data_IF_561497417821
#
_entry.id   IF_561497417821
#
_cell.length_a   1.000
_cell.length_b   1.000
_cell.length_c   1.000
_cell.angle_alpha   90.00
_cell.angle_beta   90.00
_cell.angle_gamma   90.00
#
_symmetry.space_group_name_H-M   'P 1'
#
loop_
_entity.id
_entity.type
_entity.pdbx_description
1 polymer ?
#
# COMPACT_ATOMS: atom_id res chain seq x y z
N UNK A 1 -13.27 -1.58 -7.25
CA UNK A 1 -13.62 -2.06 -6.17
C UNK A 1 -14.13 -1.35 -5.43
N UNK A 2 -14.43 0.01 -5.75
CA UNK A 2 -14.50 1.17 -4.92
C UNK A 2 -16.31 1.24 -5.95
N UNK A 3 -16.67 0.87 -7.14
CA UNK A 3 -17.61 0.98 -7.79
C UNK A 3 -18.76 -0.15 -7.55
N UNK A 4 -17.98 -1.55 -7.12
CA UNK A 4 -18.34 -2.55 -6.41
C UNK A 4 -19.25 -2.62 -4.30
N UNK A 5 -18.39 -1.94 -4.12
CA UNK A 5 -18.71 -1.03 -2.90
C UNK A 5 -19.89 -0.11 -2.68
N UNK A 6 -20.37 0.49 -4.15
CA UNK A 6 -21.21 1.79 -4.02
C UNK A 6 -20.16 3.15 -3.34
N UNK A 7 -19.24 2.57 -2.80
CA UNK A 7 -18.51 3.83 -2.05
C UNK A 7 -17.86 4.57 -2.75
N UNK A 8 -17.37 5.72 -3.43
CA UNK A 8 -16.26 6.21 -4.49
C UNK A 8 -16.03 7.36 -3.30
N UNK A 9 -14.59 6.79 -3.24
CA UNK A 9 -14.00 7.61 -2.75
C UNK A 9 -12.33 7.80 -3.18
N UNK A 10 -12.33 9.18 -3.60
CA UNK A 10 -11.48 9.34 -4.81
C UNK A 10 -10.04 9.80 -4.03
N UNK A 11 -10.18 9.93 -2.77
CA UNK A 11 -9.31 10.66 -2.34
C UNK A 11 -8.07 9.12 -1.62
N UNK A 12 -9.11 8.31 -1.08
CA UNK A 12 -8.46 6.63 -0.56
C UNK A 12 -7.80 6.26 -1.92
N UNK A 13 -8.07 6.89 -3.38
CA UNK A 13 -8.19 6.18 -4.11
C UNK A 13 -6.31 6.64 -4.75
N UNK A 14 -6.40 7.90 -4.58
CA UNK A 14 -5.17 8.39 -5.22
C UNK A 14 -4.39 8.70 -3.73
N UNK A 15 -4.72 8.37 -3.13
CA UNK A 15 -3.28 7.95 -2.09
C UNK A 15 -2.60 6.90 -2.17
N UNK A 16 -3.25 5.20 -2.78
CA UNK A 16 -2.57 4.59 -3.17
C UNK A 16 -2.04 4.56 -4.24
N UNK A 17 -1.95 5.40 -5.37
CA UNK A 17 -1.45 5.61 -6.54
C UNK A 17 0.08 5.36 -6.24
N UNK A 18 0.70 5.48 -5.25
CA UNK A 18 2.36 5.83 -4.88
C UNK A 18 2.82 3.89 -4.69
N UNK A 19 1.69 3.27 -4.08
CA UNK A 19 1.98 1.38 -3.84
C UNK A 19 2.31 0.95 -5.51
N UNK A 20 1.95 1.50 -6.36
CA UNK A 20 2.31 0.96 -7.76
C UNK A 20 3.96 0.21 -7.83
N UNK A 21 4.04 -0.71 -8.27
CA UNK A 21 5.65 -1.50 -8.79
C UNK A 21 6.04 -1.80 -7.78
N UNK A 22 5.25 -1.77 -6.75
CA UNK A 22 5.38 -2.70 -5.38
C UNK A 22 6.06 -1.37 -4.47
N UNK A 23 5.57 -0.32 -4.20
CA UNK A 23 5.71 1.05 -3.55
C UNK A 23 6.66 2.06 -4.10
N UNK A 24 6.33 2.54 -4.79
CA UNK A 24 6.82 3.47 -5.83
C UNK A 24 7.81 2.40 -7.04
N UNK A 25 7.97 2.06 -7.52
CA UNK A 25 8.73 1.10 -8.02
C UNK A 25 9.97 0.33 -7.42
N UNK A 26 9.93 0.07 -6.12
CA UNK A 26 10.52 -0.26 -5.43
C UNK A 26 10.83 -1.83 -5.46
N UNK A 27 9.93 -2.68 -6.16
CA UNK A 27 9.91 -4.12 -6.27
C UNK A 27 9.23 -4.77 -5.28
N UNK A 28 8.85 -4.03 -4.26
CA UNK A 28 8.27 -4.68 -3.04
C UNK A 28 5.99 -5.51 -3.49
N UNK A 29 5.90 -5.47 -2.23
CA UNK A 29 4.41 -5.58 -2.59
C UNK A 29 3.91 -5.42 -3.59
N UNK A 30 3.05 -6.09 -4.06
CA UNK A 30 2.52 -5.45 -5.62
C UNK A 30 1.63 -5.01 -5.45
N UNK A 31 0.87 -3.86 -6.23
CA UNK A 31 -0.01 -2.63 -5.84
C UNK A 31 -1.39 -3.24 -6.17
N UNK A 32 -1.31 -4.27 -7.04
CA UNK A 32 -2.68 -5.21 -7.17
C UNK A 32 -3.39 -5.74 -6.02
N UNK A 33 -2.27 -6.32 -5.07
CA UNK A 33 -2.18 -6.80 -3.73
C UNK A 33 -2.97 -5.51 -2.76
N UNK A 34 -2.04 -4.13 -2.49
CA UNK A 34 -1.75 -3.46 -1.68
C UNK A 34 -3.45 -2.79 -2.23
N UNK A 35 -4.10 -2.79 -3.37
CA UNK A 35 -5.02 -1.84 -3.70
C UNK A 35 -6.30 -3.07 -3.56
N UNK A 36 -6.02 -3.68 -3.31
CA UNK A 36 -7.08 -4.87 -3.47
C UNK A 36 -7.15 -5.60 -1.76
N UNK A 37 -6.55 -5.63 -0.93
CA UNK A 37 -6.63 -5.78 0.60
C UNK A 37 -7.38 -4.27 1.22
N UNK A 38 -6.83 -2.82 0.95
CA UNK A 38 -7.97 -1.69 0.94
C UNK A 38 -9.10 -1.91 0.44
N UNK A 39 -9.11 -2.41 -1.14
CA UNK A 39 -10.43 -2.47 -1.22
C UNK A 39 -11.32 -3.38 -0.47
N UNK A 40 -11.35 -4.38 -0.45
CA UNK A 40 -11.68 -5.28 0.78
C UNK A 40 -12.07 -4.38 1.94
N UNK A 41 -10.98 -3.78 2.66
CA UNK A 41 -11.61 -3.11 3.74
C UNK A 41 -12.92 -2.20 3.36
N UNK A 42 -12.50 -1.69 2.49
CA UNK A 42 -13.45 -0.21 1.98
C UNK A 42 -15.30 -1.33 1.74
N UNK A 43 -15.27 -2.82 1.13
CA UNK A 43 -16.57 -3.17 1.38
C UNK A 43 -17.31 -3.90 2.02
N UNK A 44 -16.58 -4.00 3.21
CA UNK A 44 -16.82 -3.79 4.59
C UNK A 44 -16.71 -3.33 5.65
N UNK A 45 -17.12 -1.94 5.33
CA UNK A 45 -16.90 -0.90 5.90
C UNK A 45 -17.58 -0.53 7.16
N UNK A 46 -19.03 -1.13 6.46
CA UNK A 46 -19.87 -0.93 7.36
C UNK A 46 -20.43 -1.52 8.45
N UNK A 47 -19.48 -3.06 8.07
CA UNK A 47 -19.18 -3.80 9.42
C UNK A 47 -17.94 -3.51 10.11
N UNK A 48 -17.34 -2.97 9.85
CA UNK A 48 -15.90 -2.16 10.26
C UNK A 48 -16.61 -1.53 11.71
N UNK A 49 -17.87 -0.76 11.32
CA UNK A 49 -18.36 0.40 12.14
C UNK A 49 -19.25 -0.22 13.11
N UNK A 50 -19.94 -1.18 12.98
CA UNK A 50 -20.84 -2.00 13.51
C UNK A 50 -20.07 -2.57 14.51
N UNK A 51 -18.75 -3.86 13.90
CA UNK A 51 -18.62 -4.43 14.71
C UNK A 51 -17.02 -4.17 15.11
N UNK A 52 -16.28 -3.55 14.90
CA UNK A 52 -15.04 -2.85 15.23
C UNK A 52 -14.22 -3.87 15.10
N UNK A 53 -12.95 -3.69 16.27
CA UNK A 53 -12.38 -5.32 16.13
C UNK A 53 -12.49 -6.53 15.81
N UNK A 54 -13.67 -6.99 15.99
CA UNK A 54 -14.11 -8.62 15.23
C UNK A 54 -14.20 -8.27 14.19
N UNK A 55 -14.98 -7.17 13.12
CA UNK A 55 -15.06 -6.83 11.57
C UNK A 55 -13.66 -6.57 11.24
N UNK A 56 -12.76 -5.84 12.10
CA UNK A 56 -11.14 -6.30 11.40
C UNK A 56 -10.18 -6.77 11.56
N UNK A 57 -10.51 -8.01 12.11
CA UNK A 57 -9.86 -9.32 12.47
C UNK A 57 -10.58 -10.35 11.45
N UNK A 58 -11.35 -10.10 10.98
CA UNK A 58 -11.97 -10.73 10.12
C UNK A 58 -11.95 -10.49 8.92
N UNK A 59 -11.91 -9.35 8.59
CA UNK A 59 -11.72 -8.69 6.97
C UNK A 59 -9.88 -8.76 7.06
N UNK A 60 -9.08 -8.83 7.89
CA UNK A 60 -7.75 -9.27 7.62
C UNK A 60 -7.49 -10.53 7.40
N UNK A 61 -8.52 -11.55 7.81
CA UNK A 61 -8.39 -12.83 7.75
C UNK A 61 -8.51 -12.95 5.69
N UNK A 62 -9.79 -12.04 5.36
CA UNK A 62 -10.19 -12.19 4.25
C UNK A 62 -9.03 -11.64 2.98
N UNK A 63 -8.38 -10.81 3.64
CA UNK A 63 -7.12 -9.86 2.82
C UNK A 63 -5.91 -11.22 2.84
N UNK A 64 -5.71 -11.66 3.98
CA UNK A 64 -4.60 -12.58 4.66
C UNK A 64 -5.29 -13.48 2.86
N UNK A 65 -6.03 -14.07 3.08
CA UNK A 65 -6.59 -15.15 1.54
C UNK A 65 -6.76 -15.09 0.36
N UNK A 66 -6.67 -13.48 0.42
CA UNK A 66 -6.43 -13.00 -0.80
C UNK A 66 -5.14 -12.98 -1.20
N UNK A 67 -4.17 -12.22 -0.32
CA UNK A 67 -2.31 -12.93 -0.93
C UNK A 67 -2.28 -14.11 -0.79
N UNK A 68 -2.93 -14.74 0.10
CA UNK A 68 -2.38 -16.15 -0.26
C UNK A 68 -2.65 -16.79 -1.45
N UNK A 69 -3.55 -16.75 -2.28
CA UNK A 69 -4.91 -17.04 -3.36
C UNK A 69 -3.46 -16.28 -4.82
N UNK A 70 -3.09 -14.98 -4.52
CA UNK A 70 -2.63 -14.00 -5.34
C UNK A 70 -1.19 -15.10 -5.71
N UNK A 71 -0.86 -15.36 -4.60
CA UNK A 71 0.60 -16.11 -4.35
C UNK A 71 0.93 -17.22 -5.43
N UNK A 72 -0.66 -17.89 -4.94
CA UNK A 72 -0.49 -19.32 -5.67
C UNK A 72 -0.76 -18.95 -7.36
N UNK A 73 -1.59 -18.26 -7.59
CA UNK A 73 -2.12 -18.16 -8.91
C UNK A 73 -1.19 -17.66 -10.02
N UNK A 74 -0.09 -16.70 -9.09
CA UNK A 74 0.65 -15.78 -9.88
C UNK A 74 2.27 -15.93 -9.72
N UNK A 75 2.77 -16.83 -8.84
CA UNK A 75 3.99 -17.17 -8.33
C UNK A 75 4.84 -16.54 -7.34
N UNK A 76 4.05 -15.27 -6.84
CA UNK A 76 4.77 -14.49 -6.13
C UNK A 76 4.06 -12.78 -5.82
N UNK A 77 4.14 -12.93 -4.51
CA UNK A 77 3.39 -11.39 -4.13
C UNK A 77 4.17 -9.91 -4.48
N UNK A 78 5.33 -10.19 -4.42
CA UNK A 78 5.93 -9.05 -4.90
C UNK A 78 6.11 -8.53 -6.32
N UNK A 79 6.50 -7.58 -6.56
CA UNK A 79 6.55 -6.75 -7.88
C UNK A 79 8.03 -7.44 -8.96
N UNK A 80 8.90 -7.32 -8.02
CA UNK A 80 10.13 -7.48 -8.43
C UNK A 80 9.84 -8.88 -8.73
N UNK A 81 9.81 -10.02 -8.40
CA UNK A 81 9.86 -11.46 -8.41
C UNK A 81 8.72 -11.95 -9.43
N UNK A 82 7.76 -11.01 -9.83
CA UNK A 82 6.58 -11.41 -10.74
C UNK A 82 7.11 -10.53 -12.22
N UNK A 83 7.93 -9.83 -12.32
CA UNK A 83 7.97 -9.13 -13.68
C UNK A 83 10.06 -9.35 -13.88
N UNK A 84 10.46 -9.58 -12.77
CA UNK A 84 11.64 -10.06 -13.01
C UNK A 84 12.47 -8.96 -13.29
N UNK A 85 12.06 -7.53 -13.07
CA UNK A 85 12.50 -5.97 -13.63
C UNK A 85 12.82 -4.89 -12.15
N UNK A 86 13.68 -4.24 -12.37
CA UNK A 86 14.51 -3.62 -11.24
C UNK A 86 13.74 -1.96 -11.89
N UNK A 87 13.04 -1.16 -11.86
CA UNK A 87 12.15 -0.21 -12.45
C UNK A 87 12.68 1.11 -12.04
N UNK A 88 14.37 0.93 -11.37
CA UNK A 88 15.33 1.99 -11.26
C UNK A 88 16.26 1.66 -12.19
N UNK A 89 16.36 1.22 -13.58
CA UNK A 89 17.13 0.93 -14.36
C UNK A 89 16.54 1.00 -16.14
N UNK A 90 17.92 1.84 -16.43
CA UNK A 90 17.14 1.89 -17.88
C UNK A 90 16.70 0.49 -18.71
N UNK A 91 17.65 -0.42 -18.35
CA UNK A 91 17.49 -2.20 -18.78
C UNK A 91 16.14 -2.42 -17.74
N UNK A 92 15.87 -2.32 -16.94
CA UNK A 92 14.80 -2.77 -16.26
C UNK A 92 13.83 -1.97 -17.05
N UNK A 93 13.30 -0.65 -16.91
CA UNK A 93 12.28 -0.21 -18.06
C UNK A 93 11.86 -0.62 -19.28
N UNK A 94 13.43 -0.42 -19.98
CA UNK A 94 13.48 -1.13 -21.18
C UNK A 94 12.45 -2.79 -21.50
N UNK A 95 12.77 -3.71 -20.65
CA UNK A 95 12.71 -4.72 -20.89
C UNK A 95 11.13 -5.25 -19.95
N UNK A 96 10.23 -4.20 -19.03
CA UNK A 96 9.27 -4.09 -19.17
C UNK A 96 8.13 -3.43 -20.00
N UNK A 97 8.79 -2.80 -20.63
CA UNK A 97 7.86 -1.96 -21.77
C UNK A 97 8.00 -2.70 -23.52
N UNK A 98 9.07 -3.04 -23.75
CA UNK A 98 9.51 -3.76 -24.41
C UNK A 98 10.42 -5.43 -24.49
N UNK A 99 9.10 -6.35 -24.87
CA UNK A 99 8.22 -6.39 -26.38
C UNK A 99 7.01 -6.08 -25.78
N UNK A 100 6.98 -6.14 -24.16
CA UNK A 100 5.40 -6.15 -23.91
C UNK A 100 4.52 -6.94 -23.34
N UNK A 101 5.46 -7.97 -23.27
CA UNK A 101 4.89 -9.01 -22.61
C UNK A 101 4.86 -9.23 -20.89
N UNK A 102 6.00 -8.83 -20.13
CA UNK A 102 5.82 -8.25 -18.59
C UNK A 102 4.19 -7.55 -18.44
N UNK A 103 4.20 -6.35 -19.60
CA UNK A 103 3.22 -5.50 -19.38
C UNK A 103 1.69 -6.01 -19.36
N UNK A 104 2.07 -6.54 -20.25
CA UNK A 104 0.48 -7.23 -20.86
C UNK A 104 -0.05 -8.47 -19.69
N UNK A 105 1.50 -9.15 -18.88
CA UNK A 105 1.36 -9.79 -18.47
C UNK A 105 0.50 -9.50 -16.71
N UNK A 106 1.17 -8.30 -16.74
CA UNK A 106 0.32 -7.57 -15.37
C UNK A 106 -1.13 -6.98 -15.43
N UNK A 107 -1.80 -6.51 -16.68
CA UNK A 107 -2.75 -6.35 -17.19
C UNK A 107 -3.69 -7.65 -16.78
N UNK A 108 -3.32 -8.54 -17.54
CA UNK A 108 -3.74 -9.96 -16.76
C UNK A 108 -4.13 -10.08 -15.42
N UNK A 109 -3.13 -10.37 -14.99
CA UNK A 109 -3.39 -10.40 -13.88
C UNK A 109 -3.94 -9.18 -12.90
N UNK A 110 -4.22 -7.91 -12.98
CA UNK A 110 -4.91 -7.56 -12.65
C UNK A 110 -6.70 -7.66 -12.75
N UNK A 111 -6.71 -7.77 -14.09
CA UNK A 111 -7.96 -8.59 -14.54
C UNK A 111 -8.60 -9.66 -13.83
N UNK A 112 -7.60 -10.49 -13.43
CA UNK A 112 -7.87 -12.04 -12.75
C UNK A 112 -8.25 -11.40 -11.25
N UNK A 113 -7.56 -10.58 -10.52
CA UNK A 113 -7.53 -10.21 -9.31
C UNK A 113 -8.76 -9.56 -9.30
N UNK A 114 -9.33 -8.73 -9.61
CA UNK A 114 -10.63 -7.97 -9.72
C UNK A 114 -11.66 -9.01 -9.80
N UNK A 115 -11.74 -9.92 -11.15
CA UNK A 115 -12.28 -11.18 -10.55
C UNK A 115 -12.73 -11.72 -9.47
N UNK A 116 -11.48 -12.21 -9.00
CA UNK A 116 -11.84 -13.07 -7.34
C UNK A 116 -12.37 -12.36 -6.74
N UNK A 117 -12.00 -10.61 -6.40
CA UNK A 117 -12.45 -9.69 -5.52
C UNK A 117 -13.20 -9.67 -6.12
N UNK A 118 -14.71 -9.06 -6.97
CA UNK A 118 -16.04 -9.25 -7.61
C UNK A 118 -16.85 -10.60 -6.64
N UNK A 119 -16.33 -11.68 -6.81
CA UNK A 119 -16.46 -12.73 -5.82
C UNK A 119 -17.05 -13.16 -4.61
N UNK A 120 -15.60 -12.17 -3.72
CA UNK A 120 -16.18 -11.63 -2.50
C UNK A 120 -16.85 -11.09 -2.38
N UNK A 121 -17.50 -9.86 -3.15
CA UNK A 121 -18.29 -9.12 -2.85
C UNK A 121 -20.07 -9.94 -2.57
N UNK A 122 -20.65 -9.35 -1.20
CA UNK A 122 -21.46 -9.49 -1.05
C UNK A 122 -21.40 -10.79 0.01
N UNK A 123 -20.63 -11.46 0.24
CA UNK A 123 -20.31 -12.30 1.18
C UNK A 123 -20.52 -11.66 2.35
N UNK A 124 -21.01 -12.41 3.70
CA UNK A 124 -21.18 -11.90 5.07
C UNK A 124 -19.46 -12.23 5.31
N UNK A 125 -19.19 -11.33 6.45
CA UNK A 125 -17.93 -11.43 7.22
C UNK A 125 -17.92 -12.13 8.23
N UNK A 126 -17.49 -13.99 8.01
CA UNK A 126 -17.60 -14.70 9.58
C UNK A 126 -17.30 -14.15 10.80
N UNK A 127 -17.79 -14.02 11.76
CA UNK A 127 -16.93 -13.27 12.77
C UNK A 127 -15.85 -13.61 14.02
N UNK A 128 -15.01 -12.50 13.28
CA UNK A 128 -13.65 -12.78 14.24
C UNK A 128 -13.11 -13.06 15.21
N UNK A 129 -12.68 -13.42 15.85
CA UNK A 129 -12.10 -13.64 17.40
C UNK A 129 -12.15 -12.52 17.88
N UNK A 130 -12.63 -12.99 19.35
CA UNK A 130 -12.90 -11.05 20.17
C UNK A 130 -11.12 -10.78 21.05
N UNK A 131 -10.61 -9.50 20.51
CA UNK A 131 -9.96 -8.68 20.83
C UNK A 131 -10.22 -7.55 22.22
N UNK A 132 -9.68 -7.80 23.21
CA UNK A 132 -9.94 -6.77 24.07
C UNK A 132 -8.89 -5.89 24.45
N UNK A 133 -9.61 -4.50 24.08
CA UNK A 133 -8.31 -3.51 23.67
C UNK A 133 -8.48 -2.27 22.59
N UNK A 134 -7.94 -1.55 22.49
CA UNK A 134 -7.51 -0.61 21.35
C UNK A 134 -6.75 -1.00 20.81
N UNK A 135 -6.93 -1.48 19.17
CA UNK A 135 -5.91 -2.60 18.72
C UNK A 135 -4.57 -1.03 17.86
N UNK A 136 -3.39 -1.69 17.82
CA UNK A 136 -2.35 -0.80 17.38
C UNK A 136 -2.30 -0.91 16.02
N UNK A 137 -1.91 -0.01 15.19
CA UNK A 137 -1.80 -0.22 13.62
C UNK A 137 -0.90 0.89 12.79
N UNK A 138 0.53 -0.18 11.96
CA UNK A 138 1.34 0.46 12.01
C UNK A 138 1.01 1.85 10.55
N UNK A 139 0.48 1.64 9.83
CA UNK A 139 0.03 2.65 8.16
C UNK A 139 -1.22 3.48 9.15
N UNK A 140 -2.04 3.40 10.00
CA UNK A 140 -3.25 3.92 10.41
C UNK A 140 -2.53 5.21 11.11
N UNK A 141 -1.33 4.63 12.49
CA UNK A 141 -0.60 5.85 12.92
C UNK A 141 0.23 6.75 12.17
N UNK A 142 1.03 6.33 11.27
CA UNK A 142 1.61 6.94 10.48
C UNK A 142 0.63 8.51 9.80
N UNK A 143 -0.27 7.54 9.28
CA UNK A 143 -1.12 8.58 8.36
C UNK A 143 -1.70 9.22 9.22
N UNK A 144 -2.06 9.23 10.72
CA UNK A 144 -3.05 10.23 11.80
C UNK A 144 -1.33 10.85 12.64
N UNK A 145 -0.36 10.62 12.59
CA UNK A 145 0.80 11.31 12.94
C UNK A 145 1.38 12.60 12.07
N UNK A 146 1.22 11.77 10.67
CA UNK A 146 1.08 13.26 9.43
C UNK A 146 0.38 13.78 9.37
N UNK A 147 -0.95 13.30 9.93
CA UNK A 147 -2.22 14.39 9.84
C UNK A 147 -1.99 15.44 10.61
N UNK A 148 -1.65 15.28 12.01
CA UNK A 148 -1.79 16.01 13.27
C UNK A 148 -0.55 17.06 13.23
N UNK A 149 0.62 16.73 12.40
CA UNK A 149 1.49 18.00 12.18
C UNK A 149 1.98 18.66 10.52
N UNK A 150 0.58 17.82 10.01
CA UNK A 150 0.94 18.66 8.73
C UNK A 150 -0.36 19.08 7.82
N UNK A 151 -2.00 19.08 8.52
CA UNK A 151 -3.24 18.96 8.18
C UNK A 151 -3.02 17.75 6.75
N UNK A 152 -2.40 16.93 6.55
CA UNK A 152 -3.24 16.87 5.50
C UNK A 152 -3.36 14.68 6.26
N UNK A 153 -4.28 14.64 5.85
CA UNK A 153 -5.15 13.52 6.23
C UNK A 153 -6.64 13.48 5.75
N UNK A 154 -6.66 11.68 5.99
CA UNK A 154 -8.37 11.58 5.30
C UNK A 154 -8.39 10.34 6.43
N UNK A 155 -9.72 10.27 7.12
CA UNK A 155 -10.15 9.65 8.01
C UNK A 155 -10.76 8.31 7.66
N UNK A 156 -11.38 7.99 6.61
CA UNK A 156 -11.36 6.47 6.38
C UNK A 156 -10.08 6.41 5.70
N UNK A 157 -9.06 6.76 4.91
CA UNK A 157 -7.97 5.88 4.86
C UNK A 157 -7.32 5.20 5.88
N UNK A 158 -7.38 6.45 7.09
CA UNK A 158 -6.87 5.97 8.58
C UNK A 158 -8.04 4.79 9.27
N UNK A 159 -9.09 4.88 9.06
CA UNK A 159 -9.72 3.48 9.18
C UNK A 159 -9.89 2.46 8.70
N UNK A 160 -9.38 2.52 7.27
CA UNK A 160 -8.92 1.17 6.25
C UNK A 160 -7.62 1.15 6.22
N UNK A 161 -6.62 1.65 7.00
CA UNK A 161 -5.27 1.10 6.76
C UNK A 161 -4.55 0.04 7.43
N UNK A 162 -4.98 -0.82 8.27
CA UNK A 162 -5.12 -1.66 9.57
C UNK A 162 -5.18 -2.56 8.28
N UNK A 163 -4.95 -3.01 7.16
CA UNK A 163 -4.81 -3.68 5.97
C UNK A 163 -3.35 -3.95 5.60
N UNK A 164 -2.48 -3.37 6.01
CA UNK A 164 -1.35 -3.38 6.00
C UNK A 164 -0.76 -3.36 6.92
N UNK A 165 -1.03 -4.03 7.90
CA UNK A 165 -0.58 -4.53 9.30
C UNK A 165 0.25 -5.96 8.83
N UNK A 166 1.40 -6.05 9.77
CA UNK A 166 2.07 -7.51 9.69
C UNK A 166 2.88 -7.83 8.66
N UNK A 167 2.53 -6.16 7.43
CA UNK A 167 3.67 -6.40 5.75
C UNK A 167 2.28 -6.52 5.06
N UNK A 168 0.72 -6.13 5.08
CA UNK A 168 -0.35 -6.66 4.68
C UNK A 168 -0.20 -8.29 4.51
N UNK A 169 -1.93 -7.65 5.63
CA UNK A 169 -2.59 -9.06 6.22
C UNK A 169 -1.72 -9.80 7.07
N UNK A 170 -0.28 -9.65 7.46
CA UNK A 170 0.40 -9.95 8.18
C UNK A 170 0.66 -11.26 7.43
N UNK A 171 0.73 -10.93 6.26
CA UNK A 171 1.73 -11.66 4.68
C UNK A 171 3.23 -11.53 4.87
N UNK A 172 4.05 -10.55 5.49
CA UNK A 172 5.41 -9.96 5.77
C UNK A 172 6.03 -9.30 4.55
N UNK A 173 4.88 -8.88 3.77
CA UNK A 173 5.07 -7.80 2.97
C UNK A 173 5.44 -6.37 3.23
N UNK A 174 5.14 -5.44 2.24
CA UNK A 174 5.45 -3.75 2.50
C UNK A 174 5.37 -3.70 4.06
N UNK A 175 5.80 -3.18 4.74
CA UNK A 175 5.79 -2.67 6.27
C UNK A 175 4.52 -1.55 6.22
N UNK A 176 4.24 -1.77 7.14
CA UNK A 176 3.19 -0.97 7.18
C UNK A 176 2.87 0.24 7.46
N UNK A 177 4.18 1.07 7.91
CA UNK A 177 4.97 2.50 8.48
C UNK A 177 4.91 3.09 7.22
N UNK A 178 6.16 2.64 6.30
CA UNK A 178 6.19 2.68 5.15
C UNK A 178 5.08 2.93 4.13
N UNK A 179 4.22 2.04 4.27
CA UNK A 179 2.72 2.55 3.52
C UNK A 179 1.76 3.44 3.51
N UNK A 180 2.29 3.74 5.01
CA UNK A 180 1.05 5.07 5.65
C UNK A 180 2.28 5.99 5.27
N UNK A 181 3.10 6.19 5.00
CA UNK A 181 4.38 7.37 4.85
C UNK A 181 4.26 7.54 3.03
N UNK A 182 4.29 6.81 2.24
CA UNK A 182 3.76 6.52 1.02
C UNK A 182 2.53 7.21 0.87
N UNK A 183 1.54 6.67 1.05
CA UNK A 183 0.36 6.98 1.09
C UNK A 183 -0.59 8.13 1.37
N UNK A 184 0.12 8.62 2.74
CA UNK A 184 0.19 10.56 2.66
C UNK A 184 1.01 11.05 2.05
N UNK A 185 2.17 10.95 1.75
CA UNK A 185 2.68 11.65 0.78
C UNK A 185 1.46 11.78 -1.27
N UNK A 186 1.28 10.52 -1.46
CA UNK A 186 0.04 10.40 -2.39
C UNK A 186 -0.83 11.35 -1.89
N UNK A 187 -1.53 10.98 -0.74
CA UNK A 187 -2.77 12.38 -0.43
C UNK A 187 -2.58 13.92 -1.08
N UNK A 188 -1.05 13.98 -0.85
CA UNK A 188 -0.66 15.73 -0.97
C UNK A 188 -0.56 15.54 -2.35
N UNK A 189 0.23 14.82 -3.20
CA UNK A 189 0.53 14.66 -4.89
C UNK A 189 0.49 14.23 -5.38
N UNK A 190 -0.15 12.77 -5.69
CA UNK A 190 -0.91 11.69 -6.11
C UNK A 190 -1.37 12.69 -7.14
N UNK A 191 -1.83 11.54 -8.55
CA UNK A 191 -2.91 11.79 -9.18
C UNK A 191 -4.81 11.86 -9.10
N UNK A 192 -5.32 12.52 -9.29
CA UNK A 192 -6.91 12.14 -9.37
C UNK A 192 -6.95 11.56 -10.54
N UNK A 193 -6.99 9.99 -10.69
CA UNK A 193 -6.87 8.87 -11.75
C UNK A 193 -8.66 9.06 -12.47
N UNK A 194 -9.29 8.85 -11.43
CA UNK A 194 -10.86 9.47 -12.44
C UNK A 194 -10.87 10.77 -12.77
N UNK A 195 -10.50 11.82 -12.82
CA UNK A 195 -10.46 13.00 -13.68
C UNK A 195 -9.40 13.33 -14.93
N UNK A 196 -8.67 11.97 -14.29
CA UNK A 196 -7.52 12.75 -15.70
C UNK A 196 -8.11 11.69 -16.89
N UNK A 197 -7.91 12.30 -18.03
CA UNK A 197 -8.38 11.98 -19.28
C UNK A 197 -7.59 10.55 -19.56
N UNK A 198 -8.32 9.89 -20.73
CA UNK A 198 -7.34 8.38 -21.11
C UNK A 198 -5.34 8.89 -21.67
N UNK A 199 -5.44 9.97 -22.72
CA UNK A 199 -4.22 10.87 -22.76
C UNK A 199 -3.31 11.01 -21.99
N UNK A 200 -4.19 11.96 -20.87
CA UNK A 200 -3.14 12.03 -19.69
C UNK A 200 -2.87 10.84 -18.94
N UNK A 201 -3.48 10.04 -18.68
CA UNK A 201 -3.11 8.78 -17.46
C UNK A 201 -1.85 7.92 -18.61
N UNK A 202 -1.80 8.01 -19.65
CA UNK A 202 -0.79 7.65 -20.62
C UNK A 202 0.86 8.65 -20.29
N UNK A 203 0.20 10.20 -20.74
CA UNK A 203 1.56 10.84 -20.41
C UNK A 203 1.89 10.79 -19.11
N UNK A 204 1.07 10.81 -17.86
CA UNK A 204 1.36 10.33 -16.81
C UNK A 204 2.43 9.11 -16.18
N UNK A 205 2.10 8.22 -17.04
CA UNK A 205 2.37 6.65 -16.71
C UNK A 205 3.95 7.16 -17.88
N UNK A 206 3.95 7.73 -18.49
CA UNK A 206 5.38 7.62 -19.50
C UNK A 206 6.33 8.93 -18.67
N UNK A 207 5.49 9.23 -18.56
CA UNK A 207 6.26 10.93 -17.42
C UNK A 207 7.24 10.11 -16.00
N UNK A 208 6.21 9.55 -15.10
CA UNK A 208 6.91 8.72 -14.10
C UNK A 208 7.65 7.64 -14.40
N UNK A 209 7.74 7.00 -15.73
CA UNK A 209 9.17 6.01 -15.93
C UNK A 209 9.80 6.60 -16.02
N UNK A 210 9.89 7.81 -16.98
CA UNK A 210 11.14 8.47 -17.21
C UNK A 210 11.79 9.06 -15.98
N UNK A 211 11.08 9.78 -15.11
CA UNK A 211 11.04 10.30 -13.84
C UNK A 211 11.87 9.16 -12.76
N UNK A 212 11.74 8.18 -12.49
CA UNK A 212 12.86 6.99 -12.32
C UNK A 212 14.26 6.70 -12.38
N UNK A 213 14.05 7.17 -13.84
CA UNK A 213 15.37 7.07 -14.33
C UNK A 213 16.34 8.51 -14.38
N UNK A 214 15.48 9.14 -14.35
CA UNK A 214 16.71 11.01 -14.22
C UNK A 214 16.13 11.59 -13.09
N UNK A 215 17.80 12.24 -12.84
CA UNK A 215 17.34 13.57 -11.21
C UNK A 215 16.65 14.72 -12.16
N UNK A 216 16.66 15.04 -12.71
CA UNK A 216 15.93 16.48 -13.15
C UNK A 216 14.14 15.84 -13.49
N UNK A 217 13.25 16.28 -12.87
CA UNK A 217 11.93 16.27 -12.57
C UNK A 217 11.31 16.96 -13.78
N UNK A 218 10.49 15.97 -14.53
CA UNK A 218 9.84 16.33 -15.26
C UNK A 218 8.40 16.32 -15.39
N UNK A 219 8.11 18.27 -14.65
CA UNK A 219 6.66 18.31 -14.20
C UNK A 219 7.05 18.85 -12.40
N UNK A 220 5.82 19.22 -12.08
CA UNK A 220 4.90 19.56 -10.93
C UNK A 220 5.98 18.27 -10.02
N UNK A 221 6.08 18.72 -8.65
CA UNK A 221 6.47 17.47 -7.59
C UNK A 221 5.93 16.22 -7.96
N UNK A 222 6.48 15.18 -7.97
CA UNK A 222 6.48 13.74 -8.42
C UNK A 222 6.20 13.01 -7.50
N UNK A 223 5.50 12.11 -7.10
CA UNK A 223 5.17 11.35 -5.73
C UNK A 223 6.15 10.27 -6.15
N UNK A 224 6.88 9.87 -7.43
CA UNK A 224 7.80 8.89 -7.70
C UNK A 224 9.04 9.13 -7.13
N UNK A 225 9.56 10.31 -7.26
CA UNK A 225 10.59 11.05 -7.12
C UNK A 225 10.70 11.02 -5.28
N UNK A 226 9.83 11.39 -4.81
CA UNK A 226 9.51 12.24 -3.70
C UNK A 226 9.69 10.64 -2.69
N UNK A 227 8.66 9.72 -3.27
CA UNK A 227 8.39 8.22 -2.47
C UNK A 227 9.65 7.22 -2.67
N UNK A 228 10.57 7.66 -3.96
CA UNK A 228 12.00 6.68 -3.72
C UNK A 228 12.73 7.47 -2.71
N UNK A 229 13.00 8.85 -2.29
CA UNK A 229 13.71 9.01 -0.71
C UNK A 229 13.02 8.77 0.49
N UNK A 230 11.57 8.75 0.64
CA UNK A 230 11.52 8.33 1.75
C UNK A 230 11.61 6.52 1.21
N UNK A 231 11.53 5.66 0.38
CA UNK A 231 11.83 4.78 0.50
C UNK A 231 13.03 3.95 0.59
N UNK A 232 14.20 5.41 0.66
CA UNK A 232 15.91 5.06 0.96
C UNK A 232 15.63 4.94 1.83
N UNK A 233 15.21 6.40 3.06
CA UNK A 233 15.30 7.06 4.00
C UNK A 233 15.06 5.70 5.03
N UNK A 234 13.33 5.49 4.49
CA UNK A 234 12.97 4.41 5.56
C UNK A 234 13.61 3.36 5.68
N UNK A 235 14.70 2.79 4.69
CA UNK A 235 15.53 1.17 4.51
C UNK A 235 16.87 1.78 4.87
N UNK A 236 17.38 2.95 4.78
CA UNK A 236 18.56 3.46 5.68
C UNK A 236 18.39 3.27 7.25
N UNK A 237 17.13 3.51 7.57
CA UNK A 237 16.95 3.15 9.41
C UNK A 237 16.21 2.14 9.54
N UNK A 238 15.53 0.95 8.87
CA UNK A 238 15.14 -0.02 9.47
C UNK A 238 16.00 -1.45 8.57
N UNK A 239 16.93 -1.25 7.45
CA UNK A 239 17.53 -2.35 6.86
C UNK A 239 16.71 -2.37 5.75
N UNK A 240 15.22 -3.01 6.00
CA UNK A 240 14.66 -3.63 5.38
C UNK A 240 13.34 -2.75 4.87
N UNK A 241 12.70 -3.11 3.75
CA UNK A 241 11.12 -2.19 3.71
C UNK A 241 9.92 -3.58 3.49
N UNK A 242 10.54 -5.08 4.20
CA UNK A 242 9.57 -5.85 3.90
C UNK A 242 9.17 -6.32 5.46
N UNK A 243 7.99 -6.06 6.34
CA UNK A 243 8.03 -6.15 7.33
C UNK A 243 8.21 -7.64 8.26
N UNK A 244 8.46 -8.50 7.37
CA UNK A 244 9.19 -9.92 7.69
C UNK A 244 10.24 -10.02 7.77
N UNK A 245 11.20 -9.14 7.01
CA UNK A 245 12.35 -8.89 7.32
C UNK A 245 12.93 -8.13 7.78
N UNK A 246 12.32 -6.65 8.71
CA UNK A 246 12.29 -6.19 9.97
C UNK A 246 11.96 -6.68 11.27
N UNK A 247 10.95 -7.39 11.43
CA UNK A 247 10.24 -8.83 12.49
C UNK A 247 10.89 -9.64 12.77
N UNK A 248 11.89 -9.95 11.59
CA UNK A 248 12.28 -11.30 11.36
C UNK A 248 11.37 -12.44 11.87
N UNK A 249 10.00 -12.50 12.11
CA UNK A 249 9.36 -13.48 12.04
C UNK A 249 8.37 -13.06 11.34
N UNK A 250 7.51 -14.47 10.70
CA UNK A 250 5.67 -14.57 10.33
C UNK A 250 5.45 -14.20 11.40
N UNK A 251 3.47 -13.96 11.28
CA UNK A 251 2.49 -13.51 11.89
C UNK A 251 1.49 -14.66 11.92
N UNK A 252 0.77 -15.13 12.88
CA UNK A 252 0.09 -16.48 12.75
C UNK A 252 -1.36 -15.16 12.75
N UNK A 253 -1.87 -14.28 13.08
CA UNK A 253 -2.96 -13.71 13.01
C UNK A 253 -2.94 -12.44 14.02
N UNK A 254 -4.01 -12.04 14.06
CA UNK A 254 -4.60 -10.50 14.85
C UNK A 254 -3.69 -10.62 15.99
N UNK A 255 -4.03 -11.56 16.82
CA UNK A 255 -3.48 -11.22 18.62
C UNK A 255 -2.28 -11.23 18.68
N UNK A 256 -1.07 -12.22 17.65
CA UNK A 256 0.15 -12.52 17.67
C UNK A 256 0.38 -11.30 17.27
N UNK A 257 -0.03 -10.45 16.01
CA UNK A 257 0.73 -9.39 15.86
C UNK A 257 0.48 -8.35 16.60
N UNK A 258 -0.82 -8.24 17.08
CA UNK A 258 -0.85 -6.94 18.79
C UNK A 258 -0.24 -7.02 19.39
N UNK A 259 -0.27 -8.30 20.02
CA UNK A 259 1.03 -8.44 21.31
C UNK A 259 2.57 -8.50 20.84
N UNK A 260 2.96 -8.82 19.44
CA UNK A 260 4.46 -8.58 18.95
C UNK A 260 4.23 -6.77 19.54
N UNK A 261 3.23 -6.06 18.78
CA UNK A 261 3.13 -4.77 18.25
C UNK A 261 3.49 -3.82 19.22
N UNK A 262 2.60 -4.16 20.80
CA UNK A 262 2.59 -3.89 21.90
C UNK A 262 3.55 -3.95 22.47
N UNK A 263 4.60 -4.36 22.22
CA UNK A 263 6.10 -4.97 22.97
C UNK A 263 7.06 -4.07 22.04
N UNK A 264 7.52 -4.06 20.48
CA UNK A 264 7.87 -3.67 20.13
C UNK A 264 8.34 -2.30 20.41
N UNK A 265 9.40 -1.91 20.86
CA UNK A 265 10.05 -0.23 20.53
C UNK A 265 10.46 -0.24 19.57
N UNK A 266 11.15 -1.36 18.82
CA UNK A 266 11.52 -1.13 17.52
C UNK A 266 10.78 -0.38 16.53
N UNK A 267 9.41 -1.36 16.59
CA UNK A 267 8.14 -0.83 15.48
C UNK A 267 7.82 0.22 15.91
N UNK A 268 7.15 0.78 17.18
CA UNK A 268 6.89 2.13 17.69
C UNK A 268 7.76 3.05 16.62
N UNK A 269 9.15 3.10 17.35
CA UNK A 269 10.23 4.01 16.56
C UNK A 269 10.19 3.93 15.21
N UNK A 270 9.85 2.55 14.77
CA UNK A 270 10.00 2.93 13.13
C UNK A 270 9.00 3.60 12.25
N UNK A 271 7.81 3.37 13.21
CA UNK A 271 6.17 4.49 12.71
C UNK A 271 6.44 5.71 13.14
N UNK A 272 7.18 6.25 13.69
CA UNK A 272 7.89 7.57 14.48
C UNK A 272 8.35 7.95 13.32
N UNK A 273 9.42 7.58 12.59
CA UNK A 273 10.27 7.93 12.08
C UNK A 273 9.76 7.83 10.39
N UNK A 274 8.80 6.56 9.94
CA UNK A 274 8.53 7.30 8.52
C UNK A 274 7.27 8.49 8.69
N UNK A 275 6.46 8.64 9.97
CA UNK A 275 5.70 9.62 9.73
C UNK A 275 6.45 11.13 9.47
N UNK A 276 8.31 10.96 10.55
CA UNK A 276 8.75 12.04 10.72
C UNK A 276 9.34 12.34 9.17
N UNK A 277 9.84 11.35 8.56
CA UNK A 277 10.27 11.25 6.90
C UNK A 277 9.24 11.80 6.02
N UNK A 278 7.79 11.78 5.94
CA UNK A 278 6.79 11.60 5.48
C UNK A 278 6.62 13.29 5.59
N UNK A 279 6.73 14.16 6.51
CA UNK A 279 6.50 15.00 6.76
C UNK A 279 7.47 16.21 6.30
N UNK A 280 8.72 15.62 6.75
CA UNK A 280 9.63 16.57 6.08
C UNK A 280 9.96 16.34 4.53
N UNK A 281 9.44 15.53 3.83
CA UNK A 281 9.11 15.45 2.30
C UNK A 281 8.18 16.37 1.75
N UNK A 282 6.89 16.08 2.81
CA UNK A 282 5.63 17.12 2.06
C UNK A 282 5.98 18.29 2.56
N UNK A 283 6.68 18.94 3.35
CA UNK A 283 6.89 20.13 3.78
C UNK A 283 8.38 20.88 2.69
N UNK A 284 9.10 19.71 2.32
CA UNK A 284 10.20 20.65 1.15
C UNK A 284 9.49 20.71 0.13
N UNK A 285 8.57 20.31 -0.61
CA UNK A 285 8.01 19.77 -1.73
C UNK A 285 6.78 20.77 -1.75
N UNK A 286 6.38 21.42 -0.28
CA UNK A 286 5.21 22.43 -0.58
C UNK A 286 5.69 23.76 -1.10
N UNK A 287 7.05 23.99 -0.35
CA UNK A 287 7.64 25.29 -0.35
C UNK A 287 8.00 25.74 -1.78
#
# INVERSE_FOLDING_TARGET
MQDMSGDRQDRVLKSVTGLEGGAVASGSTCGVLSGGALGIALMHRESLRQYGVHAASAVMEEAGRYVDWFGEAFGATTCRARTGVDFYTVSGQLRYLFPGDRMMRCLRHIARAVRYLHNLSGKDLSRGETSTGQPLHCAASVLRLVRERTGIGDDMLEELAFVFDGGLAFRGGLCGALAGALMALNLAFGNEVRSLRYHRTIKGFVAGHINLLVKSKIGMPEPFGIGREIVREFREQAGYIECRDIASRAFTGWDDFQTYLAGSVYCAGLTASAAEIACSALKEYRS
#
